data_IF_827025417569
#
_entry.id   IF_827025417569
#
_cell.length_a   1.000
_cell.length_b   1.000
_cell.length_c   1.000
_cell.angle_alpha   90.00
_cell.angle_beta   90.00
_cell.angle_gamma   90.00
#
_symmetry.space_group_name_H-M   'P 1'
#
loop_
_entity.id
_entity.type
_entity.pdbx_description
1 polymer ?
#
# COMPACT_ATOMS: atom_id res chain seq x y z
N UNK A 1 -42.38 -35.28 36.86
CA UNK A 1 -41.99 -34.40 35.74
C UNK A 1 -40.35 -34.36 35.92
N UNK A 2 -39.23 -34.35 35.41
CA UNK A 2 -37.99 -34.08 35.58
C UNK A 2 -37.40 -33.31 34.25
N UNK A 3 -37.31 -31.57 34.42
CA UNK A 3 -36.78 -30.74 33.37
C UNK A 3 -35.27 -31.28 33.07
N UNK A 4 -35.09 -31.61 31.86
CA UNK A 4 -33.43 -31.71 31.78
C UNK A 4 -32.91 -30.31 30.96
N UNK A 5 -32.12 -29.36 31.39
CA UNK A 5 -31.71 -28.17 30.61
C UNK A 5 -30.30 -28.73 30.31
N UNK A 6 -30.52 -28.78 29.41
CA UNK A 6 -28.98 -29.04 28.11
C UNK A 6 -28.48 -27.99 27.69
N UNK A 7 -27.05 -27.70 28.49
CA UNK A 7 -26.44 -26.30 28.06
C UNK A 7 -25.77 -26.71 26.65
N UNK A 8 -26.34 -26.08 25.11
CA UNK A 8 -25.97 -26.37 24.10
C UNK A 8 -24.93 -24.78 23.68
N UNK A 9 -23.61 -25.43 23.62
CA UNK A 9 -22.67 -24.34 23.23
C UNK A 9 -23.20 -23.13 21.81
N UNK A 10 -23.71 -22.55 21.77
CA UNK A 10 -24.21 -21.68 20.76
C UNK A 10 -22.71 -20.96 20.23
N UNK A 11 -22.55 -21.02 18.78
CA UNK A 11 -21.49 -20.66 18.28
C UNK A 11 -21.47 -19.49 18.17
N UNK A 12 -21.00 -18.35 18.51
CA UNK A 12 -21.03 -16.94 18.32
C UNK A 12 -20.39 -16.67 17.04
N UNK A 13 -21.21 -16.35 15.91
CA UNK A 13 -20.59 -16.25 14.81
C UNK A 13 -20.02 -14.21 15.19
N UNK A 14 -19.37 -14.35 15.39
CA UNK A 14 -19.09 -13.17 15.00
C UNK A 14 -18.44 -12.61 13.69
N UNK A 15 -19.32 -11.93 13.13
CA UNK A 15 -19.25 -11.30 11.63
C UNK A 15 -17.67 -10.34 11.39
N UNK A 16 -16.60 -10.75 11.39
CA UNK A 16 -15.58 -10.10 10.92
C UNK A 16 -15.95 -8.52 9.96
N UNK A 17 -15.20 -7.39 10.33
CA UNK A 17 -15.32 -6.14 9.57
C UNK A 17 -15.14 -6.40 8.13
N UNK A 18 -13.63 -7.18 8.66
CA UNK A 18 -13.10 -7.00 6.69
C UNK A 18 -13.44 -8.72 6.57
N UNK A 19 -12.42 -9.24 5.33
CA UNK A 19 -11.93 -10.20 4.50
C UNK A 19 -10.27 -9.91 5.07
N UNK A 20 -9.60 -11.35 4.91
CA UNK A 20 -8.56 -11.58 4.57
C UNK A 20 -8.46 -11.05 2.76
N UNK A 21 -7.10 -10.08 2.88
CA UNK A 21 -6.62 -9.38 1.58
C UNK A 21 -7.14 -7.94 0.86
N UNK A 22 -8.65 -8.18 1.72
CA UNK A 22 -9.06 -6.62 2.07
C UNK A 22 -7.82 -5.39 2.39
N UNK A 23 -7.98 -4.79 1.73
CA UNK A 23 -7.11 -3.30 2.21
C UNK A 23 -8.08 -2.78 3.00
N UNK A 24 -7.16 -2.27 3.98
CA UNK A 24 -7.90 -1.16 5.11
C UNK A 24 -6.83 0.16 5.37
N UNK A 25 -8.00 1.47 5.54
CA UNK A 25 -7.44 2.29 6.08
C UNK A 25 -7.20 2.77 7.33
N UNK A 26 -6.29 2.77 8.49
CA UNK A 26 -6.37 3.29 9.79
C UNK A 26 -6.38 4.52 9.88
N UNK A 27 -7.29 5.51 11.11
CA UNK A 27 -7.28 6.58 10.84
C UNK A 27 -6.45 7.29 11.95
N UNK A 28 -5.55 7.22 12.15
CA UNK A 28 -4.80 8.22 12.71
C UNK A 28 -5.20 9.47 13.07
N UNK A 29 -4.61 10.05 14.13
CA UNK A 29 -4.96 11.88 14.33
C UNK A 29 -4.25 12.85 13.43
N UNK A 30 -3.40 12.22 12.72
CA UNK A 30 -2.25 13.11 11.74
C UNK A 30 -1.62 12.79 10.64
N UNK A 31 -2.33 11.28 10.43
CA UNK A 31 -1.65 10.60 9.69
C UNK A 31 -2.98 9.48 8.90
N UNK A 32 -2.95 8.47 8.05
CA UNK A 32 -3.45 7.59 7.61
C UNK A 32 -2.55 6.35 7.66
N UNK A 33 -2.69 5.35 7.64
CA UNK A 33 -2.07 3.60 7.66
C UNK A 33 -2.97 2.73 6.82
N UNK A 34 -2.06 1.96 5.79
CA UNK A 34 -2.68 1.10 5.13
C UNK A 34 -2.09 0.18 5.08
N UNK A 35 -3.04 -0.83 5.28
CA UNK A 35 -2.25 -2.43 5.17
C UNK A 35 -3.49 -3.10 4.10
N UNK A 36 -3.07 -4.30 3.66
CA UNK A 36 -3.52 -5.67 3.64
C UNK A 36 -4.12 -6.66 4.75
N UNK A 37 -5.23 -6.80 4.70
CA UNK A 37 -5.25 -8.01 6.16
C UNK A 37 -4.64 -9.22 5.77
N UNK A 38 -3.54 -9.66 7.09
CA UNK A 38 -3.20 -10.63 6.73
C UNK A 38 -3.77 -11.82 7.83
N UNK A 39 -4.66 -11.34 8.95
CA UNK A 39 -4.92 -11.53 9.85
C UNK A 39 -5.80 -11.32 10.80
N UNK A 40 -7.14 -11.83 11.52
CA UNK A 40 -7.29 -10.66 12.14
C UNK A 40 -7.83 -12.02 13.43
N UNK A 41 -7.87 -11.37 14.62
CA UNK A 41 -7.76 -11.72 16.30
C UNK A 41 -8.95 -11.07 16.73
N UNK A 42 -9.68 -11.79 17.74
CA UNK A 42 -10.69 -11.33 18.51
C UNK A 42 -9.89 -11.14 20.06
N UNK A 43 -9.62 -10.16 20.49
CA UNK A 43 -9.50 -9.86 22.01
C UNK A 43 -10.79 -10.41 22.47
N UNK A 44 -10.07 -11.80 23.17
CA UNK A 44 -11.20 -12.16 24.14
C UNK A 44 -11.83 -11.66 25.38
N UNK A 45 -10.30 -10.49 25.72
CA UNK A 45 -11.05 -9.84 27.55
C UNK A 45 -12.62 -8.75 26.77
N UNK A 46 -12.72 -7.83 25.45
CA UNK A 46 -13.06 -7.25 25.19
C UNK A 46 -13.64 -7.20 24.01
N UNK A 47 -14.02 -8.45 22.93
CA UNK A 47 -14.45 -8.75 22.15
C UNK A 47 -13.93 -8.16 20.60
N UNK A 48 -12.80 -6.83 21.01
CA UNK A 48 -12.55 -5.75 20.30
C UNK A 48 -11.61 -6.89 19.09
N UNK A 49 -11.78 -6.42 17.46
CA UNK A 49 -10.89 -7.64 16.68
C UNK A 49 -9.88 -6.55 16.66
N UNK A 50 -8.20 -7.47 16.35
CA UNK A 50 -7.08 -6.68 16.07
C UNK A 50 -6.76 -7.52 14.32
N UNK A 51 -6.50 -6.71 13.51
CA UNK A 51 -6.05 -6.23 12.25
C UNK A 51 -4.37 -6.88 12.33
N UNK A 52 -3.51 -7.59 11.88
CA UNK A 52 -2.49 -8.10 11.47
C UNK A 52 -2.34 -7.57 9.94
N UNK A 53 -1.30 -6.64 10.03
CA UNK A 53 -0.99 -5.88 8.50
C UNK A 53 0.27 -5.70 9.05
N UNK A 54 0.68 -5.19 7.19
CA UNK A 54 2.29 -4.22 7.19
C UNK A 54 1.64 -3.01 7.43
N UNK A 55 1.74 -2.48 7.67
CA UNK A 55 1.54 -0.80 7.63
C UNK A 55 1.93 0.27 7.60
N UNK A 56 1.84 0.93 6.50
CA UNK A 56 2.53 2.38 5.93
C UNK A 56 1.73 3.34 5.48
N UNK A 57 2.27 4.33 5.65
CA UNK A 57 1.76 5.77 5.22
C UNK A 57 2.41 5.99 3.94
N UNK A 58 2.00 7.37 3.29
CA UNK A 58 2.83 8.11 2.10
C UNK A 58 3.87 8.67 2.56
N UNK A 59 3.89 8.88 3.77
CA UNK A 59 5.24 9.68 4.54
C UNK A 59 6.53 8.41 4.41
N UNK A 60 6.19 7.92 4.71
CA UNK A 60 7.49 5.99 5.28
C UNK A 60 7.79 5.74 4.04
N UNK A 61 9.28 5.90 4.03
CA UNK A 61 10.39 5.73 2.62
C UNK A 61 10.50 4.07 3.01
N UNK A 62 10.10 3.23 4.12
CA UNK A 62 9.79 2.03 4.43
C UNK A 62 9.05 1.08 3.80
N UNK A 63 8.70 -0.37 3.62
CA UNK A 63 8.01 -0.68 3.47
C UNK A 63 6.57 -0.49 4.61
N UNK A 64 6.58 -0.41 5.43
CA UNK A 64 5.94 -0.55 6.37
C UNK A 64 6.26 -1.33 7.64
N UNK A 65 5.97 -1.53 8.84
CA UNK A 65 5.93 -2.29 9.91
C UNK A 65 4.78 -3.21 10.41
N UNK A 66 5.65 -4.25 10.36
CA UNK A 66 4.23 -5.16 10.58
C UNK A 66 3.53 -5.16 12.02
N UNK A 67 2.22 -4.75 12.06
CA UNK A 67 1.89 -4.59 13.47
C UNK A 67 0.40 -5.23 13.34
N UNK A 68 -0.24 -4.76 14.77
CA UNK A 68 -1.44 -5.05 14.95
C UNK A 68 -2.49 -3.84 15.38
N UNK A 69 -3.65 -3.66 14.90
CA UNK A 69 -4.55 -2.42 14.88
C UNK A 69 -5.69 -2.89 15.39
N UNK A 70 -6.55 -1.77 15.52
CA UNK A 70 -8.00 -2.31 15.89
C UNK A 70 -8.93 -2.32 14.92
N UNK A 71 -9.87 -2.52 14.51
CA UNK A 71 -10.49 -2.56 13.41
C UNK A 71 -11.67 -2.04 13.75
N UNK A 72 -11.61 -1.35 14.65
CA UNK A 72 -12.66 -0.43 15.25
C UNK A 72 -12.29 0.88 14.46
N UNK A 73 -11.01 1.14 14.10
CA UNK A 73 -10.79 2.29 13.91
C UNK A 73 -10.33 2.20 12.28
N UNK A 74 -10.34 0.87 11.81
CA UNK A 74 -10.10 0.80 10.70
C UNK A 74 -11.49 1.02 9.56
N UNK A 75 -11.58 1.60 8.18
CA UNK A 75 -12.44 1.28 7.00
C UNK A 75 -11.85 0.94 6.41
N UNK A 76 -12.47 0.15 4.65
CA UNK A 76 -12.05 -0.20 4.28
C UNK A 76 -11.19 1.00 2.93
N UNK A 77 -10.14 0.41 2.53
CA UNK A 77 -9.25 1.80 1.55
C UNK A 77 -9.93 1.77 0.17
N UNK A 78 -10.32 2.91 0.20
CA UNK A 78 -10.25 2.99 -1.59
C UNK A 78 -9.55 2.24 -2.44
N UNK A 79 -10.05 2.53 -4.14
CA UNK A 79 -8.94 1.58 -4.59
C UNK A 79 -7.40 2.68 -5.33
N UNK A 80 -7.94 3.84 -4.87
CA UNK A 80 -6.69 4.64 -4.99
C UNK A 80 -6.16 4.86 -4.16
N UNK A 81 -6.60 4.92 -3.03
CA UNK A 81 -6.08 4.95 -1.32
C UNK A 81 -5.01 3.19 -1.34
N UNK A 82 -5.46 2.27 -1.91
CA UNK A 82 -4.77 0.99 -2.60
C UNK A 82 -3.63 1.23 -3.41
N UNK A 83 -4.09 1.58 -4.56
CA UNK A 83 -3.59 2.17 -5.56
C UNK A 83 -1.86 2.59 -4.99
N UNK A 84 -1.70 3.83 -4.71
CA UNK A 84 -0.90 4.87 -4.19
C UNK A 84 -0.06 4.15 -3.26
N UNK A 85 -0.62 3.19 -2.24
CA UNK A 85 -0.10 2.47 -1.31
C UNK A 85 0.70 0.96 -1.66
N UNK A 86 0.74 0.76 -2.76
CA UNK A 86 1.04 -0.41 -3.23
C UNK A 86 2.39 0.16 -4.06
N UNK A 87 1.83 1.42 -4.96
CA UNK A 87 3.13 1.84 -5.87
C UNK A 87 4.30 2.49 -4.97
N UNK A 88 3.66 3.02 -3.35
CA UNK A 88 4.66 3.49 -2.59
C UNK A 88 5.51 2.36 -2.34
N UNK A 89 5.30 1.23 -2.10
CA UNK A 89 5.48 0.09 -1.47
C UNK A 89 6.72 -0.37 -2.68
N UNK A 90 5.95 -0.51 -3.67
CA UNK A 90 7.33 -0.74 -5.16
C UNK A 90 8.80 -0.13 -4.68
N UNK A 91 8.82 1.47 -4.81
CA UNK A 91 9.84 2.16 -4.74
C UNK A 91 10.41 1.59 -3.13
N UNK A 92 9.25 1.49 -1.95
CA UNK A 92 10.18 1.38 -1.33
C UNK A 92 10.93 -0.27 -0.59
N UNK A 93 10.48 -0.88 -1.29
CA UNK A 93 11.39 -2.20 -1.87
C UNK A 93 13.08 -1.99 -2.28
N UNK A 94 13.11 -0.85 -3.02
CA UNK A 94 14.25 -0.39 -3.79
C UNK A 94 14.77 0.80 -2.53
N UNK A 95 14.47 0.70 -1.47
CA UNK A 95 14.53 2.15 -0.64
C UNK A 95 14.81 3.56 -0.76
N UNK A 96 13.86 3.45 -2.07
CA UNK A 96 13.60 5.22 -2.48
C UNK A 96 12.05 5.20 -1.87
N UNK A 97 11.91 6.65 -1.95
CA UNK A 97 10.92 7.55 -1.78
C UNK A 97 9.48 7.21 -2.82
N UNK A 98 8.75 7.48 -2.46
CA UNK A 98 7.05 7.13 -3.21
C UNK A 98 7.79 8.52 -3.98
N UNK A 99 7.70 8.16 -5.98
CA UNK A 99 7.66 9.00 -6.82
C UNK A 99 9.02 9.34 -6.89
N UNK A 100 10.38 8.70 -6.25
CA UNK A 100 11.49 8.70 -6.79
C UNK A 100 12.16 7.92 -7.48
N UNK A 101 12.32 8.88 -8.84
CA UNK A 101 13.26 8.16 -10.50
C UNK A 101 14.49 8.07 -10.48
N UNK A 102 15.28 7.52 -10.58
CA UNK A 102 16.54 7.69 -11.03
C UNK A 102 16.96 7.21 -12.17
N UNK A 103 17.94 7.88 -13.16
CA UNK A 103 18.27 7.49 -14.19
C UNK A 103 18.64 6.62 -14.64
N UNK A 104 18.13 5.96 -16.00
CA UNK A 104 17.73 5.16 -16.32
C UNK A 104 16.42 4.14 -15.94
N UNK A 105 15.92 4.38 -15.06
CA UNK A 105 14.75 4.01 -14.71
C UNK A 105 13.69 4.00 -15.83
N UNK A 106 13.08 2.41 -16.40
CA UNK A 106 12.05 2.16 -17.27
C UNK A 106 10.50 2.81 -16.98
N UNK A 107 9.48 3.62 -17.38
CA UNK A 107 8.05 4.37 -17.30
C UNK A 107 7.11 4.16 -18.06
N UNK A 108 6.41 4.47 -18.25
CA UNK A 108 5.36 4.94 -19.31
C UNK A 108 4.60 5.71 -18.77
N UNK A 109 3.75 6.34 -19.32
CA UNK A 109 2.65 7.94 -19.24
C UNK A 109 1.19 7.27 -19.30
N UNK A 110 1.45 5.64 -19.65
CA UNK A 110 -0.12 5.29 -19.95
C UNK A 110 -0.24 4.80 -21.70
N UNK A 111 0.82 5.60 -22.18
CA UNK A 111 0.78 5.41 -23.56
C UNK A 111 2.19 4.77 -24.24
N UNK A 112 3.31 5.61 -23.77
CA UNK A 112 4.66 5.68 -24.46
C UNK A 112 5.64 4.99 -23.04
N UNK A 113 6.48 3.74 -23.85
CA UNK A 113 7.39 3.34 -22.63
C UNK A 113 8.39 4.54 -22.64
N UNK A 114 9.04 4.63 -21.70
CA UNK A 114 10.36 6.16 -21.51
C UNK A 114 11.29 5.32 -20.72
N UNK A 115 12.48 5.91 -20.52
CA UNK A 115 13.88 6.29 -19.93
C UNK A 115 13.84 7.20 -19.03
N UNK A 116 13.65 7.01 -17.97
CA UNK A 116 14.38 8.29 -16.76
C UNK A 116 15.35 8.87 -17.17
N UNK A 117 15.87 10.35 -17.66
CA UNK A 117 16.99 10.69 -17.70
C UNK A 117 17.66 11.38 -16.17
N UNK A 118 16.62 12.21 -15.80
CA UNK A 118 16.63 12.84 -14.66
C UNK A 118 15.56 13.26 -13.50
N UNK A 119 15.33 13.33 -12.13
CA UNK A 119 14.81 13.58 -11.63
C UNK A 119 15.34 14.97 -10.50
N UNK A 120 14.26 16.24 -11.12
CA UNK A 120 14.71 17.89 -10.28
C UNK A 120 14.32 17.50 -8.90
N UNK A 121 15.45 17.80 -8.26
CA UNK A 121 14.97 17.77 -6.48
C UNK A 121 14.73 18.94 -6.29
N UNK A 122 14.67 20.19 -6.91
CA UNK A 122 14.00 21.43 -5.92
C UNK A 122 11.89 21.56 -6.30
N UNK A 123 12.07 21.06 -7.40
CA UNK A 123 10.61 20.70 -8.14
C UNK A 123 9.73 19.36 -7.75
N UNK A 124 10.78 18.22 -8.36
CA UNK A 124 10.12 17.01 -8.25
C UNK A 124 10.25 16.41 -9.82
N UNK A 125 10.26 17.18 -10.61
CA UNK A 125 9.58 17.39 -12.13
C UNK A 125 11.01 16.02 -12.73
N UNK A 126 10.37 15.12 -13.22
CA UNK A 126 11.01 14.14 -14.42
C UNK A 126 11.38 14.33 -15.51
N UNK A 127 12.70 14.09 -16.04
CA UNK A 127 12.78 14.41 -17.27
C UNK A 127 12.70 12.89 -17.90
N UNK A 128 12.31 12.67 -19.27
CA UNK A 128 12.16 11.21 -19.46
C UNK A 128 12.32 11.12 -21.04
N UNK A 129 12.85 10.45 -21.62
CA UNK A 129 13.47 10.59 -22.93
C UNK A 129 11.97 9.26 -23.24
N UNK A 130 11.86 9.76 -24.61
CA UNK A 130 10.91 8.62 -25.30
C UNK A 130 11.50 7.30 -26.00
N UNK A 131 10.98 6.16 -25.91
CA UNK A 131 11.63 5.21 -26.51
C UNK A 131 11.66 4.70 -27.53
N UNK A 132 12.52 5.04 -28.62
CA UNK A 132 12.09 4.43 -30.29
C UNK A 132 11.99 6.47 -30.57
N UNK A 133 12.31 6.89 -30.48
CA UNK A 133 12.16 8.45 -30.55
C UNK A 133 13.11 9.29 -29.75
N UNK A 134 13.60 10.47 -30.95
CA UNK A 134 14.63 11.36 -30.41
C UNK A 134 13.67 12.52 -29.44
N UNK A 135 12.90 12.36 -29.00
CA UNK A 135 11.72 12.82 -28.02
C UNK A 135 12.62 13.38 -26.34
N UNK A 136 12.31 14.02 -25.68
CA UNK A 136 12.36 13.88 -24.55
C UNK A 136 11.24 15.55 -24.02
N UNK A 137 10.81 15.07 -22.55
CA UNK A 137 9.74 16.13 -22.15
C UNK A 137 10.02 15.55 -20.79
N UNK A 138 9.51 16.78 -19.94
CA UNK A 138 9.09 17.10 -18.54
C UNK A 138 8.27 16.75 -18.04
N UNK A 139 7.58 15.39 -17.06
CA UNK A 139 6.97 15.22 -16.57
C UNK A 139 6.99 15.10 -15.26
N UNK A 140 5.26 15.34 -14.70
CA UNK A 140 5.14 14.84 -12.95
C UNK A 140 5.31 13.42 -12.25
N UNK A 141 6.29 13.22 -11.62
CA UNK A 141 6.15 11.89 -11.17
C UNK A 141 4.97 10.75 -11.19
N UNK A 142 3.97 11.71 -10.72
CA UNK A 142 2.51 11.14 -10.44
C UNK A 142 1.64 10.58 -11.45
N UNK A 143 2.45 11.30 -12.83
CA UNK A 143 1.86 10.99 -14.34
C UNK A 143 2.62 9.30 -14.96
N UNK A 144 3.81 9.24 -14.37
CA UNK A 144 4.28 8.01 -14.42
C UNK A 144 3.98 7.05 -13.70
N UNK A 145 4.00 5.79 -14.29
CA UNK A 145 3.95 4.17 -13.84
C UNK A 145 5.73 3.25 -14.27
N UNK A 146 5.89 3.38 -13.36
CA UNK A 146 7.43 2.58 -13.26
C UNK A 146 7.46 1.15 -13.58
N UNK A 147 8.29 0.83 -14.65
CA UNK A 147 8.03 -0.17 -15.24
C UNK A 147 9.57 -1.45 -15.04
N UNK A 148 10.46 -0.66 -14.92
CA UNK A 148 11.83 -1.49 -14.44
C UNK A 148 12.33 -0.48 -13.51
N UNK A 149 13.22 -0.78 -12.52
CA UNK A 149 13.86 -0.07 -11.95
C UNK A 149 15.52 -0.08 -12.52
N UNK A 150 16.28 1.14 -12.64
CA UNK A 150 18.06 0.65 -12.77
C UNK A 150 18.61 -0.66 -12.38
N UNK A 151 18.05 -0.89 -10.49
CA UNK A 151 19.04 -1.76 -10.05
C UNK A 151 18.50 -2.79 -10.70
N UNK A 152 17.08 -3.28 -11.45
CA UNK A 152 16.82 -4.88 -11.47
C UNK A 152 17.91 -5.10 -12.84
N UNK A 153 18.17 -4.26 -13.77
CA UNK A 153 18.74 -4.69 -15.00
C UNK A 153 20.48 -5.03 -14.69
N UNK A 154 20.62 -4.99 -13.00
CA UNK A 154 22.05 -5.48 -12.80
C UNK A 154 22.01 -7.13 -12.27
N UNK A 155 21.49 -8.08 -12.82
CA UNK A 155 21.35 -9.90 -12.72
C UNK A 155 22.24 -9.98 -13.26
#
# INVERSE_FOLDING_TARGET
MKIVAVIVPVPQFIKTPFELGNWVAYECNDYTMFAEVKAMEVNRSNGCIKILGVWGNHSVANIGDKGWEYADHCRLATEDEQYWEERRRVFAKKKRRNNEFHSGDFCNDGSRVLTVCHQDKDTGTVTVFVNNSDEKYEAEPHDLEILFFAEDAAG
#
